data_IF_553835263279
#
_entry.id   IF_553835263279
#
_cell.length_a   1.000
_cell.length_b   1.000
_cell.length_c   1.000
_cell.angle_alpha   90.00
_cell.angle_beta   90.00
_cell.angle_gamma   90.00
#
_symmetry.space_group_name_H-M   'P 1'
#
loop_
_entity.id
_entity.type
_entity.pdbx_description
1 polymer ?
#
# COMPACT_ATOMS: atom_id res chain seq x y z
N UNK A 1 45.21 52.42 -35.94
CA UNK A 1 46.84 52.16 -35.35
C UNK A 1 46.48 51.80 -34.55
N UNK A 2 46.72 50.46 -34.69
CA UNK A 2 48.00 49.34 -34.68
C UNK A 2 47.27 48.18 -35.56
N UNK A 3 47.72 47.47 -36.58
CA UNK A 3 48.50 46.45 -37.26
C UNK A 3 48.74 45.41 -36.46
N UNK A 4 48.40 44.00 -36.29
CA UNK A 4 48.39 43.09 -37.67
C UNK A 4 49.34 42.27 -37.78
N UNK A 5 48.60 41.12 -37.83
CA UNK A 5 49.57 40.03 -38.62
C UNK A 5 48.79 38.58 -38.84
N UNK A 6 48.79 38.40 -40.62
CA UNK A 6 48.19 37.38 -41.07
C UNK A 6 49.59 36.43 -41.17
N UNK A 7 49.26 35.32 -40.85
CA UNK A 7 50.37 34.20 -41.58
C UNK A 7 49.02 32.91 -42.28
N UNK A 8 49.65 32.75 -43.49
CA UNK A 8 48.97 31.91 -44.62
C UNK A 8 49.81 30.09 -44.51
N UNK A 9 49.34 28.96 -44.33
CA UNK A 9 49.69 27.77 -45.63
C UNK A 9 50.76 26.88 -44.72
N UNK A 10 50.23 26.19 -44.32
CA UNK A 10 50.55 25.10 -45.12
C UNK A 10 49.99 23.48 -44.81
N UNK A 11 49.51 23.01 -46.50
CA UNK A 11 48.69 21.62 -46.11
C UNK A 11 49.73 20.57 -46.19
N UNK A 12 49.74 19.50 -45.31
CA UNK A 12 50.24 18.23 -45.56
C UNK A 12 49.36 16.90 -44.96
N UNK A 13 48.95 16.01 -46.50
CA UNK A 13 48.46 14.85 -46.42
C UNK A 13 49.45 13.56 -46.21
N UNK A 14 49.09 12.71 -45.29
CA UNK A 14 49.69 11.37 -45.36
C UNK A 14 48.92 10.68 -44.76
N UNK A 15 48.06 9.75 -45.34
CA UNK A 15 47.69 8.23 -45.67
C UNK A 15 48.05 7.68 -44.50
N UNK A 16 46.72 6.62 -44.16
CA UNK A 16 46.26 5.12 -43.84
C UNK A 16 47.10 4.88 -42.48
N UNK A 17 45.79 4.73 -41.86
CA UNK A 17 45.66 3.97 -40.25
C UNK A 17 44.32 3.39 -40.21
N UNK A 18 43.80 2.41 -41.33
CA UNK A 18 42.97 1.93 -40.77
C UNK A 18 42.83 1.00 -38.83
N UNK A 19 42.66 1.67 -38.12
CA UNK A 19 42.58 0.47 -37.13
C UNK A 19 41.17 0.47 -36.83
N UNK A 20 40.91 -1.55 -37.48
CA UNK A 20 39.94 -1.48 -36.90
C UNK A 20 39.55 -2.30 -35.65
N UNK A 21 39.13 -1.51 -34.77
CA UNK A 21 38.71 -2.29 -33.34
C UNK A 21 38.07 -2.62 -33.46
N UNK A 22 38.09 -4.04 -34.03
CA UNK A 22 37.79 -5.44 -33.42
C UNK A 22 37.61 -5.25 -31.70
N UNK A 23 36.35 -4.71 -30.99
CA UNK A 23 36.37 -5.04 -29.76
C UNK A 23 35.96 -6.40 -29.51
N UNK A 24 36.60 -6.88 -29.17
CA UNK A 24 36.19 -8.25 -28.73
C UNK A 24 34.66 -8.08 -27.27
N UNK A 25 33.57 -8.41 -27.68
CA UNK A 25 32.55 -9.06 -26.74
C UNK A 25 33.39 -9.64 -25.54
N UNK A 26 33.76 -9.60 -24.90
CA UNK A 26 34.06 -10.30 -23.55
C UNK A 26 32.83 -10.12 -22.44
N UNK A 27 31.70 -10.92 -23.05
CA UNK A 27 30.82 -10.79 -22.20
C UNK A 27 31.32 -11.09 -20.61
N UNK A 28 30.90 -10.46 -19.43
CA UNK A 28 31.22 -10.88 -18.56
C UNK A 28 30.47 -12.47 -17.82
N UNK A 29 31.37 -13.33 -18.20
CA UNK A 29 31.04 -14.63 -17.70
C UNK A 29 30.47 -14.85 -16.52
N UNK A 30 29.50 -15.14 -16.40
CA UNK A 30 28.97 -15.38 -14.92
C UNK A 30 27.58 -14.71 -14.56
N UNK A 31 27.32 -13.63 -15.00
CA UNK A 31 25.96 -12.45 -14.81
C UNK A 31 24.85 -12.35 -15.64
N UNK A 32 25.51 -13.74 -17.16
CA UNK A 32 23.99 -13.84 -17.52
C UNK A 32 23.57 -15.75 -17.11
N UNK A 33 22.24 -15.78 -17.50
CA UNK A 33 21.97 -17.17 -16.92
C UNK A 33 21.19 -17.32 -18.10
N UNK A 34 20.52 -17.19 -19.11
CA UNK A 34 19.93 -16.92 -20.06
C UNK A 34 20.19 -16.29 -21.41
N UNK A 35 19.55 -16.47 -22.92
CA UNK A 35 19.89 -14.99 -23.56
C UNK A 35 18.11 -15.51 -24.57
N UNK A 36 17.48 -14.74 -24.99
CA UNK A 36 16.56 -14.89 -25.33
C UNK A 36 16.54 -13.50 -26.67
N UNK A 37 16.09 -14.36 -28.13
CA UNK A 37 16.18 -13.43 -29.39
C UNK A 37 17.16 -12.47 -29.00
N UNK A 38 18.72 -12.35 -28.50
CA UNK A 38 19.79 -11.05 -28.15
C UNK A 38 19.48 -10.85 -27.16
N UNK A 39 18.65 -10.83 -25.95
CA UNK A 39 18.35 -9.90 -24.93
C UNK A 39 18.82 -10.85 -23.89
N UNK A 40 19.82 -10.35 -22.57
CA UNK A 40 20.25 -11.41 -21.63
C UNK A 40 19.23 -11.16 -20.47
N UNK A 41 18.80 -12.57 -20.15
CA UNK A 41 18.46 -12.67 -18.61
C UNK A 41 19.67 -13.13 -17.81
N UNK A 42 19.66 -11.80 -17.06
CA UNK A 42 20.89 -11.78 -15.94
C UNK A 42 20.85 -12.58 -14.45
N UNK A 43 22.05 -12.92 -13.65
CA UNK A 43 21.82 -13.33 -12.39
C UNK A 43 20.76 -12.52 -11.38
N UNK A 44 20.99 -10.91 -12.08
CA UNK A 44 20.27 -9.72 -10.95
C UNK A 44 18.23 -10.03 -11.29
N UNK A 45 18.13 -10.50 -12.75
CA UNK A 45 16.69 -10.27 -12.45
C UNK A 45 16.45 -12.00 -11.96
N UNK A 46 17.13 -12.40 -11.82
CA UNK A 46 16.85 -14.46 -11.00
C UNK A 46 17.07 -13.95 -9.56
N UNK A 47 17.79 -12.93 -8.58
CA UNK A 47 17.66 -12.41 -7.41
C UNK A 47 16.45 -11.79 -7.24
N UNK A 48 16.03 -10.49 -8.08
CA UNK A 48 15.12 -10.26 -7.81
C UNK A 48 13.78 -10.66 -8.21
N UNK A 49 13.49 -11.73 -9.05
CA UNK A 49 12.52 -12.63 -8.45
C UNK A 49 12.33 -13.49 -7.58
N UNK A 50 13.92 -14.15 -7.12
CA UNK A 50 13.37 -14.88 -5.72
C UNK A 50 12.97 -14.06 -4.62
N UNK A 51 13.47 -12.60 -4.63
CA UNK A 51 13.11 -11.67 -3.57
C UNK A 51 11.89 -11.16 -4.00
N UNK A 52 10.88 -11.08 -4.86
CA UNK A 52 9.46 -10.80 -5.09
C UNK A 52 8.67 -11.81 -4.92
N UNK A 53 9.39 -13.43 -4.19
CA UNK A 53 8.24 -14.54 -4.22
C UNK A 53 8.85 -14.82 -2.61
N UNK A 54 9.00 -13.96 -2.02
CA UNK A 54 9.56 -14.00 -0.90
C UNK A 54 10.82 -15.02 0.01
N UNK A 55 11.57 -15.26 -1.25
CA UNK A 55 12.54 -16.08 -1.20
C UNK A 55 13.77 -15.91 0.03
N UNK A 56 13.81 -14.88 0.63
CA UNK A 56 14.37 -15.35 1.80
C UNK A 56 14.08 -15.80 3.21
N UNK A 57 12.79 -16.78 2.65
CA UNK A 57 12.22 -17.90 3.59
C UNK A 57 12.87 -19.26 3.07
N UNK A 58 13.72 -19.33 2.19
CA UNK A 58 14.29 -20.48 1.54
C UNK A 58 15.66 -20.72 1.79
N UNK A 59 15.51 -22.47 2.13
CA UNK A 59 17.18 -22.49 2.51
C UNK A 59 17.84 -22.64 1.28
N UNK A 60 18.85 -22.91 1.18
CA UNK A 60 20.12 -22.82 -0.05
C UNK A 60 19.66 -23.92 -0.89
N UNK A 61 19.48 -25.22 -0.20
CA UNK A 61 18.81 -26.25 -1.19
C UNK A 61 17.82 -25.92 -2.10
N UNK A 62 16.46 -25.28 -1.40
CA UNK A 62 15.62 -25.43 -2.11
C UNK A 62 15.42 -24.29 -2.90
N UNK A 63 16.60 -23.21 -2.89
CA UNK A 63 16.52 -21.87 -3.40
C UNK A 63 17.19 -22.49 -5.02
N UNK A 64 18.35 -23.16 -4.69
CA UNK A 64 18.99 -23.89 -5.96
C UNK A 64 18.21 -24.99 -6.78
N UNK A 65 17.08 -25.23 -6.38
CA UNK A 65 16.18 -26.87 -6.65
C UNK A 65 14.71 -26.01 -7.58
N UNK A 66 14.85 -24.27 -7.26
CA UNK A 66 13.58 -23.61 -7.81
C UNK A 66 14.08 -22.51 -8.93
N UNK A 67 15.98 -22.40 -8.79
CA UNK A 67 16.53 -21.55 -9.85
C UNK A 67 16.21 -21.61 -11.30
N UNK A 68 16.25 -22.99 -11.86
CA UNK A 68 16.20 -23.57 -13.19
C UNK A 68 14.15 -23.08 -13.67
N UNK A 69 13.28 -23.25 -12.71
CA UNK A 69 12.01 -22.78 -13.06
C UNK A 69 12.08 -21.17 -12.78
N UNK A 70 12.61 -20.15 -11.84
CA UNK A 70 12.41 -19.25 -12.29
C UNK A 70 13.22 -18.13 -13.38
N UNK A 71 14.24 -19.16 -14.08
CA UNK A 71 15.06 -19.23 -15.25
C UNK A 71 13.92 -19.29 -16.03
N UNK A 72 13.19 -20.38 -16.31
CA UNK A 72 12.25 -20.11 -17.06
C UNK A 72 10.93 -19.71 -16.89
N UNK A 73 9.98 -18.92 -16.27
CA UNK A 73 9.35 -17.52 -16.06
C UNK A 73 10.33 -16.89 -16.43
N UNK A 74 11.22 -15.98 -16.33
CA UNK A 74 11.88 -15.22 -16.76
C UNK A 74 11.95 -14.79 -18.31
N UNK A 75 12.70 -16.51 -18.95
CA UNK A 75 12.19 -15.75 -20.61
C UNK A 75 10.80 -16.40 -21.18
N UNK A 76 9.93 -16.96 -20.12
CA UNK A 76 8.30 -16.85 -20.66
C UNK A 76 7.93 -15.18 -20.93
N UNK A 77 8.57 -14.78 -19.66
CA UNK A 77 7.78 -13.27 -19.44
C UNK A 77 8.79 -12.34 -20.36
N UNK A 78 10.10 -12.66 -21.12
CA UNK A 78 10.16 -12.11 -21.69
C UNK A 78 10.35 -12.32 -23.47
N UNK A 79 9.91 -13.51 -23.55
CA UNK A 79 9.42 -13.71 -24.71
C UNK A 79 7.74 -12.87 -25.09
N UNK A 80 7.17 -12.95 -24.13
CA UNK A 80 5.30 -12.45 -24.22
C UNK A 80 5.34 -10.71 -24.15
N UNK A 81 6.68 -10.34 -23.99
CA UNK A 81 6.97 -8.73 -23.60
C UNK A 81 7.71 -8.22 -25.01
N UNK A 82 8.19 -9.39 -25.37
CA UNK A 82 9.01 -9.36 -26.67
C UNK A 82 7.87 -9.08 -27.83
N UNK A 83 6.80 -9.99 -27.76
CA UNK A 83 5.46 -10.15 -28.63
C UNK A 83 4.51 -8.97 -28.04
N UNK A 84 4.63 -8.75 -27.21
CA UNK A 84 3.62 -7.63 -27.22
C UNK A 84 4.70 -6.43 -27.63
N UNK A 85 5.66 -5.86 -27.13
CA UNK A 85 6.17 -4.81 -28.08
C UNK A 85 6.49 -5.27 -29.65
N UNK A 86 6.46 -6.17 -30.20
CA UNK A 86 6.35 -6.41 -31.83
C UNK A 86 4.93 -6.31 -32.55
N UNK A 87 3.76 -6.02 -31.43
CA UNK A 87 2.31 -5.93 -31.37
C UNK A 87 1.95 -4.35 -31.36
N UNK A 88 2.86 -3.35 -30.93
CA UNK A 88 2.83 -2.01 -30.06
C UNK A 88 1.66 -2.09 -29.34
N UNK A 89 1.74 -2.91 -28.40
CA UNK A 89 0.65 -2.81 -27.17
C UNK A 89 1.46 -1.81 -26.97
N UNK A 90 2.72 -2.04 -26.42
CA UNK A 90 3.55 -0.28 -25.71
C UNK A 90 3.10 0.72 -25.95
N UNK A 91 2.66 1.05 -26.99
CA UNK A 91 2.34 2.25 -27.48
C UNK A 91 0.74 2.45 -27.81
N UNK A 92 -0.19 1.91 -27.16
CA UNK A 92 -1.30 1.66 -27.20
C UNK A 92 -1.20 3.21 -25.75
N UNK A 93 -2.26 4.04 -26.14
CA UNK A 93 -2.79 4.97 -25.34
C UNK A 93 -3.42 4.29 -23.64
N UNK A 94 -4.21 3.59 -24.52
CA UNK A 94 -4.57 2.56 -22.29
C UNK A 94 -3.10 1.87 -21.27
N UNK A 95 -2.36 1.72 -22.78
CA UNK A 95 -0.79 0.72 -21.82
C UNK A 95 -0.36 2.42 -21.17
N UNK A 96 -0.08 3.27 -22.24
CA UNK A 96 0.84 4.34 -21.34
C UNK A 96 0.26 5.62 -20.06
N UNK A 97 -1.20 5.38 -20.26
CA UNK A 97 -1.82 5.62 -19.08
C UNK A 97 -2.00 4.60 -17.71
N UNK A 98 -1.80 3.21 -17.89
CA UNK A 98 -1.65 2.61 -17.23
C UNK A 98 -0.12 2.15 -16.57
N UNK A 99 0.88 2.54 -17.09
CA UNK A 99 2.19 2.67 -16.98
C UNK A 99 2.80 4.13 -16.13
N UNK A 100 2.28 5.32 -16.66
CA UNK A 100 2.02 6.69 -16.23
C UNK A 100 1.42 6.29 -14.49
N UNK A 101 0.67 5.77 -14.50
CA UNK A 101 -0.31 5.29 -12.89
C UNK A 101 0.44 4.36 -12.22
N UNK A 102 1.27 3.53 -12.77
CA UNK A 102 1.67 2.45 -11.77
C UNK A 102 3.20 2.73 -11.19
N UNK A 103 3.90 3.67 -12.33
CA UNK A 103 4.96 4.98 -11.97
C UNK A 103 4.51 5.80 -10.62
N UNK A 104 3.58 6.44 -10.72
CA UNK A 104 3.26 7.33 -9.47
C UNK A 104 2.75 6.76 -8.46
N UNK A 105 2.62 5.20 -8.46
CA UNK A 105 1.92 5.06 -6.92
C UNK A 105 3.48 4.13 -6.82
N UNK A 106 4.32 3.49 -7.35
CA UNK A 106 5.75 3.18 -7.23
C UNK A 106 6.30 4.19 -6.39
N UNK A 107 6.49 5.62 -7.24
CA UNK A 107 7.08 6.07 -6.48
C UNK A 107 6.93 7.18 -5.11
N UNK A 108 5.77 6.90 -4.82
CA UNK A 108 4.68 6.89 -3.77
C UNK A 108 4.90 5.79 -2.77
N UNK A 109 4.91 4.94 -3.03
CA UNK A 109 5.67 3.85 -2.22
C UNK A 109 7.00 3.83 -1.61
N UNK A 110 7.88 4.21 -2.48
CA UNK A 110 9.23 4.52 -2.18
C UNK A 110 9.21 5.63 -1.43
N UNK A 111 8.69 6.67 -1.65
CA UNK A 111 8.69 7.89 -0.91
C UNK A 111 8.24 7.74 0.59
N UNK A 112 7.22 6.79 1.09
CA UNK A 112 6.73 6.40 1.87
C UNK A 112 8.05 5.62 3.06
N UNK A 113 8.28 4.90 2.03
CA UNK A 113 9.53 3.74 2.41
C UNK A 113 10.67 4.72 2.98
N UNK A 114 11.07 5.55 2.05
CA UNK A 114 12.02 6.56 2.72
C UNK A 114 12.13 7.51 4.29
N UNK A 115 10.63 7.61 4.17
CA UNK A 115 10.76 7.92 5.23
C UNK A 115 10.34 7.71 6.51
N UNK A 116 9.99 6.29 6.22
CA UNK A 116 9.90 5.07 7.60
C UNK A 116 11.04 5.07 7.98
N UNK A 117 12.44 4.64 6.52
CA UNK A 117 13.65 3.91 7.02
C UNK A 117 14.25 5.09 7.82
N UNK A 118 13.94 6.63 8.12
CA UNK A 118 14.82 7.40 9.08
C UNK A 118 13.99 7.07 10.27
N UNK A 119 12.92 6.37 10.86
CA UNK A 119 12.40 6.38 12.22
C UNK A 119 13.14 4.90 12.78
N UNK A 120 13.40 5.79 14.16
CA UNK A 120 13.53 5.00 15.00
C UNK A 120 12.54 3.86 16.09
N UNK A 121 13.57 2.90 16.22
CA UNK A 121 12.36 1.95 16.71
C UNK A 121 12.13 2.38 18.09
N UNK A 122 11.10 2.45 18.66
CA UNK A 122 9.96 2.72 19.63
C UNK A 122 11.08 2.29 20.98
N UNK A 123 10.91 3.37 22.12
CA UNK A 123 11.51 3.39 23.42
C UNK A 123 10.86 2.15 24.41
N UNK A 124 11.61 1.45 24.96
CA UNK A 124 11.06 0.27 25.38
C UNK A 124 9.92 1.41 26.71
N UNK A 125 10.23 2.46 27.10
CA UNK A 125 9.39 3.17 28.38
C UNK A 125 7.84 3.82 27.05
N UNK A 126 7.94 4.04 26.07
CA UNK A 126 7.00 4.13 25.04
C UNK A 126 6.26 2.81 24.76
N UNK A 127 6.70 1.63 25.01
CA UNK A 127 5.84 0.36 24.23
C UNK A 127 4.89 0.02 26.06
N UNK A 128 5.65 0.44 27.15
CA UNK A 128 5.24 0.47 28.19
C UNK A 128 3.80 0.84 28.61
N UNK A 129 4.06 2.41 28.26
CA UNK A 129 3.09 3.18 28.30
C UNK A 129 1.81 2.97 27.36
N UNK A 130 2.53 2.51 26.24
CA UNK A 130 1.07 1.75 25.02
C UNK A 130 0.62 0.84 25.37
N UNK A 131 0.98 0.05 25.98
CA UNK A 131 0.42 -1.10 26.66
C UNK A 131 -0.34 -0.94 27.38
N UNK A 132 -0.37 0.16 28.76
CA UNK A 132 -0.89 0.12 29.86
C UNK A 132 -1.87 1.08 29.27
N UNK A 133 -1.97 1.86 28.65
CA UNK A 133 -2.88 2.88 27.26
C UNK A 133 -4.07 1.75 27.13
N UNK A 134 -3.71 0.82 26.23
CA UNK A 134 -4.66 -0.01 25.63
C UNK A 134 -4.85 -1.42 26.31
N UNK A 135 -5.37 -1.25 26.70
CA UNK A 135 -5.64 -3.12 27.55
C UNK A 135 -6.42 -3.52 26.72
N UNK A 136 -7.08 -2.85 25.93
CA UNK A 136 -8.12 -3.71 25.27
C UNK A 136 -7.45 -4.72 24.04
N UNK A 137 -6.03 -4.35 23.82
CA UNK A 137 -5.36 -4.79 22.81
C UNK A 137 -4.53 -5.81 23.19
N UNK A 138 -4.10 -5.98 24.66
CA UNK A 138 -3.50 -6.82 25.36
C UNK A 138 -4.19 -7.79 26.16
N UNK A 139 -3.79 -7.86 27.90
CA UNK A 139 -4.59 -8.59 28.54
C UNK A 139 -6.32 -8.41 28.56
N UNK A 140 -7.23 -7.72 27.96
CA UNK A 140 -8.25 -7.21 28.39
C UNK A 140 -8.86 -7.38 27.08
N UNK A 141 -8.32 -8.24 26.59
CA UNK A 141 -8.93 -8.49 24.81
C UNK A 141 -9.64 -9.30 24.97
N UNK A 142 -10.67 -8.65 24.06
CA UNK A 142 -11.90 -9.61 24.17
C UNK A 142 -12.78 -9.85 22.46
N UNK A 143 -13.33 -10.98 22.53
CA UNK A 143 -14.12 -11.23 21.06
C UNK A 143 -15.70 -11.23 21.57
N UNK A 144 -16.06 -9.54 20.83
CA UNK A 144 -17.61 -9.81 20.62
C UNK A 144 -18.43 -9.81 19.74
N UNK A 145 -19.44 -11.10 20.25
CA UNK A 145 -20.20 -11.10 18.82
C UNK A 145 -21.25 -9.78 18.89
N UNK A 146 -21.36 -9.35 17.52
CA UNK A 146 -22.03 -8.44 17.42
C UNK A 146 -23.05 -8.99 16.40
N UNK A 147 -24.26 -8.15 16.73
CA UNK A 147 -25.06 -7.60 15.02
C UNK A 147 -24.82 -6.34 14.68
N UNK A 148 -23.93 -6.79 13.73
CA UNK A 148 -23.89 -5.43 12.63
C UNK A 148 -24.35 -4.77 11.49
N UNK A 149 -25.02 -3.41 11.22
CA UNK A 149 -25.43 -2.35 10.74
C UNK A 149 -24.36 -1.45 9.67
N UNK A 150 -24.04 -2.04 8.69
CA UNK A 150 -22.96 -1.32 8.08
C UNK A 150 -23.80 -0.75 6.72
N UNK A 151 -23.39 0.94 6.49
CA UNK A 151 -24.00 1.87 5.71
C UNK A 151 -22.95 2.51 5.33
N UNK A 152 -23.06 3.42 3.80
CA UNK A 152 -21.88 4.07 3.64
C UNK A 152 -21.60 5.74 4.34
N UNK A 153 -20.79 5.93 4.56
CA UNK A 153 -19.66 6.61 5.50
C UNK A 153 -20.93 7.99 6.33
N UNK A 154 -21.30 8.77 4.81
CA UNK A 154 -22.42 9.92 4.76
C UNK A 154 -23.72 9.51 4.61
N UNK A 155 -24.10 8.57 4.83
CA UNK A 155 -25.62 8.38 4.57
C UNK A 155 -26.45 8.48 5.30
N UNK A 156 -26.23 8.64 6.69
CA UNK A 156 -27.21 8.62 8.07
C UNK A 156 -25.74 9.37 9.14
N UNK A 157 -26.95 10.00 10.22
CA UNK A 157 -25.84 10.82 11.43
C UNK A 157 -26.30 9.77 12.42
N UNK A 158 -25.64 10.29 13.69
CA UNK A 158 -25.56 9.41 14.69
C UNK A 158 -26.66 9.83 15.56
N UNK A 159 -27.73 11.13 15.30
CA UNK A 159 -28.96 11.97 15.55
C UNK A 159 -29.88 11.20 15.17
N UNK A 160 -29.89 10.76 14.26
CA UNK A 160 -30.75 10.36 13.36
C UNK A 160 -31.21 8.91 14.00
N UNK A 161 -29.84 8.32 14.49
CA UNK A 161 -30.48 6.68 15.09
C UNK A 161 -30.81 6.86 16.83
N UNK A 162 -30.38 7.89 17.28
CA UNK A 162 -30.31 8.28 18.61
C UNK A 162 -31.95 7.74 19.51
N UNK A 163 -33.11 7.56 18.74
CA UNK A 163 -34.21 7.00 18.95
C UNK A 163 -34.53 5.73 19.34
N UNK A 164 -33.89 4.99 18.18
CA UNK A 164 -33.48 3.96 17.52
C UNK A 164 -32.77 3.01 18.94
N UNK A 165 -33.26 2.60 19.39
CA UNK A 165 -32.79 1.17 20.51
C UNK A 165 -32.54 -0.23 20.26
N UNK A 166 -32.67 -0.80 19.24
CA UNK A 166 -32.20 -2.11 18.49
C UNK A 166 -31.72 -1.98 16.96
N UNK A 167 -30.89 -2.71 16.24
CA UNK A 167 -31.18 -3.16 15.48
C UNK A 167 -32.09 -3.14 14.34
N UNK A 168 -32.94 -3.87 15.30
CA UNK A 168 -34.54 -3.98 14.29
C UNK A 168 -34.93 -2.65 13.78
N UNK A 169 -35.09 -1.75 14.57
CA UNK A 169 -35.46 -0.40 14.72
C UNK A 169 -34.67 0.28 13.59
N UNK A 170 -33.24 0.52 13.32
CA UNK A 170 -32.60 0.89 12.94
C UNK A 170 -32.93 0.17 11.55
N UNK A 171 -32.61 -1.25 11.27
CA UNK A 171 -32.65 -1.50 9.88
C UNK A 171 -34.80 -1.11 9.76
N UNK A 172 -35.58 -1.21 9.96
CA UNK A 172 -37.01 -0.87 9.82
C UNK A 172 -36.92 1.07 8.83
N UNK A 173 -35.70 0.77 10.11
CA UNK A 173 -35.84 3.16 9.52
C UNK A 173 -35.07 3.03 8.48
N UNK A 174 -33.84 2.82 8.20
CA UNK A 174 -33.23 2.43 6.70
C UNK A 174 -33.71 2.42 5.94
N UNK A 175 -34.43 1.06 6.05
CA UNK A 175 -35.37 0.31 4.36
C UNK A 175 -36.46 1.79 4.45
N UNK A 176 -37.66 1.89 5.33
CA UNK A 176 -38.58 2.81 4.95
C UNK A 176 -38.07 4.64 3.95
N UNK A 177 -36.50 4.36 4.87
CA UNK A 177 -36.13 5.98 4.67
C UNK A 177 -34.78 5.71 2.88
N UNK A 178 -35.47 4.59 2.46
CA UNK A 178 -34.42 3.91 1.19
C UNK A 178 -33.12 4.50 1.49
N UNK A 179 -32.43 3.91 2.29
CA UNK A 179 -31.29 3.87 2.60
C UNK A 179 -31.09 2.47 2.25
N UNK A 180 -29.47 2.50 1.55
CA UNK A 180 -28.92 1.43 1.85
C UNK A 180 -28.22 1.08 2.75
N UNK A 181 -28.03 -0.44 3.34
CA UNK A 181 -27.48 -0.92 4.55
C UNK A 181 -27.33 -2.55 4.18
N UNK A 182 -25.99 -2.59 4.72
CA UNK A 182 -26.21 -4.39 4.95
C UNK A 182 -25.84 -4.87 6.59
N UNK A 183 -26.74 -6.41 7.30
CA UNK A 183 -26.83 -6.67 8.36
C UNK A 183 -26.11 -7.73 8.01
N UNK A 184 -24.95 -7.96 9.22
CA UNK A 184 -24.19 -9.02 9.80
C UNK A 184 -24.05 -8.79 10.92
N UNK A 185 -23.79 -10.49 11.03
CA UNK A 185 -23.73 -11.17 12.39
C UNK A 185 -22.19 -11.74 12.52
N UNK A 186 -21.28 -11.00 13.19
CA UNK A 186 -20.02 -11.64 13.03
C UNK A 186 -18.93 -11.37 14.85
N UNK A 187 -18.14 -12.27 14.57
CA UNK A 187 -17.58 -11.36 16.02
C UNK A 187 -16.29 -10.14 15.66
N UNK A 188 -16.28 -9.63 16.46
CA UNK A 188 -15.13 -8.17 16.26
C UNK A 188 -14.15 -8.30 17.72
N UNK A 189 -13.04 -8.34 17.50
CA UNK A 189 -11.84 -7.97 18.29
C UNK A 189 -11.71 -6.48 18.74
N UNK A 190 -11.45 -6.48 20.04
CA UNK A 190 -11.15 -5.19 20.42
C UNK A 190 -9.98 -4.56 20.34
N UNK A 191 -9.24 -5.83 20.28
CA UNK A 191 -8.04 -4.59 19.55
C UNK A 191 -7.98 -3.86 18.08
N UNK A 192 -8.82 -4.04 17.63
CA UNK A 192 -8.90 -3.35 16.03
C UNK A 192 -10.26 -2.07 15.72
N UNK A 193 -10.40 -1.94 17.15
CA UNK A 193 -11.56 -0.96 17.73
C UNK A 193 -10.73 0.49 18.61
N UNK A 194 -11.34 1.70 18.61
CA UNK A 194 -10.85 2.53 18.98
C UNK A 194 -10.83 2.36 20.84
N UNK A 195 -9.87 2.76 21.33
CA UNK A 195 -10.64 2.65 22.96
C UNK A 195 -11.99 3.01 23.41
N UNK A 196 -11.86 4.26 22.89
CA UNK A 196 -13.48 5.04 23.48
C UNK A 196 -15.04 4.49 23.57
N UNK A 197 -14.51 3.78 21.93
CA UNK A 197 -15.65 3.04 21.33
C UNK A 197 -15.92 1.63 21.90
N UNK A 198 -14.68 0.91 22.32
CA UNK A 198 -14.51 -0.26 23.19
C UNK A 198 -15.27 -0.07 24.41
N UNK A 199 -15.40 0.69 25.19
CA UNK A 199 -15.77 1.15 26.26
C UNK A 199 -17.42 1.03 26.50
N UNK A 200 -17.74 1.87 25.36
CA UNK A 200 -19.30 2.21 25.01
C UNK A 200 -20.16 0.66 24.59
N UNK A 201 -19.18 0.09 24.00
CA UNK A 201 -19.68 -1.03 23.39
C UNK A 201 -19.79 -2.43 24.44
N UNK A 202 -18.36 -2.25 25.24
CA UNK A 202 -18.52 -3.20 26.13
C UNK A 202 -20.20 -2.83 27.17
N UNK A 203 -20.19 -1.27 27.46
CA UNK A 203 -20.91 -1.05 28.44
C UNK A 203 -22.45 -1.59 27.63
N UNK A 204 -22.96 -1.71 26.82
CA UNK A 204 -23.61 -2.15 26.49
C UNK A 204 -24.12 -3.56 25.94
N UNK A 205 -22.89 -4.73 26.32
CA UNK A 205 -23.43 -5.89 26.66
C UNK A 205 -24.27 -6.49 27.21
N UNK A 206 -24.72 -6.04 28.26
CA UNK A 206 -26.35 -6.44 28.91
C UNK A 206 -27.47 -5.79 28.51
N UNK A 207 -27.50 -4.88 27.90
CA UNK A 207 -28.57 -4.11 27.10
C UNK A 207 -28.90 -4.80 25.82
N UNK A 208 -27.69 -4.94 25.01
CA UNK A 208 -27.75 -5.31 23.95
C UNK A 208 -28.04 -4.13 22.32
N UNK A 209 -28.02 -2.92 23.73
CA UNK A 209 -28.24 -1.69 22.86
C UNK A 209 -26.89 -1.40 21.68
N UNK A 210 -27.07 -0.82 20.50
CA UNK A 210 -26.11 -0.64 19.88
C UNK A 210 -25.81 0.55 20.05
N UNK A 211 -24.49 0.48 19.51
CA UNK A 211 -23.30 0.95 19.53
C UNK A 211 -22.92 1.93 18.28
N UNK A 212 -22.80 3.36 17.78
CA UNK A 212 -22.04 3.47 16.09
C UNK A 212 -20.82 3.98 16.19
N UNK A 213 -20.34 3.46 14.99
CA UNK A 213 -18.75 4.04 14.62
C UNK A 213 -19.06 4.72 13.77
N UNK A 214 -18.48 5.99 13.07
CA UNK A 214 -17.73 6.72 11.81
C UNK A 214 -16.42 6.56 11.99
N UNK A 215 -15.89 5.82 11.06
CA UNK A 215 -14.17 5.39 10.92
C UNK A 215 -13.53 6.39 9.62
N UNK A 216 -15.36 7.03 8.63
CA UNK A 216 -14.78 7.65 7.01
C UNK A 216 -14.72 6.49 6.10
N UNK A 217 -14.92 5.49 6.58
CA UNK A 217 -15.23 4.63 5.20
C UNK A 217 -16.50 4.32 5.07
N UNK A 218 -16.51 3.91 6.37
CA UNK A 218 -18.60 3.15 6.52
C UNK A 218 -18.85 3.80 8.21
N UNK A 219 -20.41 4.05 8.03
CA UNK A 219 -20.80 3.80 9.52
C UNK A 219 -21.54 2.94 9.72
N UNK A 220 -21.17 2.45 10.57
CA UNK A 220 -21.09 0.97 11.37
C UNK A 220 -21.84 0.90 12.67
N UNK A 221 -22.97 0.40 12.77
CA UNK A 221 -23.65 0.21 14.20
C UNK A 221 -23.82 -1.02 15.07
N UNK A 222 -23.16 -1.19 15.58
CA UNK A 222 -22.86 -2.64 16.35
C UNK A 222 -23.74 -2.86 17.97
N UNK A 223 -24.47 -3.95 17.79
CA UNK A 223 -25.36 -4.02 18.87
C UNK A 223 -24.39 -5.04 19.55
N UNK A 224 -24.02 -5.38 20.73
CA UNK A 224 -23.18 -6.44 21.13
C UNK A 224 -24.00 -7.48 21.59
N UNK A 225 -24.05 -8.67 21.09
CA UNK A 225 -24.99 -10.13 21.45
C UNK A 225 -24.12 -10.95 22.65
N UNK A 226 -22.76 -11.10 22.84
CA UNK A 226 -21.89 -12.03 23.69
C UNK A 226 -20.29 -11.36 23.56
N UNK A 227 -19.79 -11.42 25.12
CA UNK A 227 -18.55 -10.87 24.90
C UNK A 227 -18.08 -12.19 25.80
N UNK A 228 -16.74 -12.55 24.99
CA UNK A 228 -15.98 -13.62 25.88
C UNK A 228 -14.17 -12.91 26.02
N UNK A 229 -13.78 -13.10 26.88
CA UNK A 229 -12.16 -12.95 27.14
C UNK A 229 -11.16 -14.05 25.73
N UNK A 230 -10.25 -12.76 25.27
CA UNK A 230 -9.43 -13.02 24.43
C UNK A 230 -7.92 -12.94 24.47
N UNK A 231 -7.45 -12.89 25.63
CA UNK A 231 -6.06 -11.88 26.39
C UNK A 231 -5.28 -12.55 24.96
N UNK A 232 -4.49 -11.71 24.33
CA UNK A 232 -3.39 -11.40 23.68
C UNK A 232 -2.14 -12.47 25.03
N UNK A 233 -1.39 -13.16 24.60
CA UNK A 233 -0.36 -13.96 25.41
C UNK A 233 0.95 -12.88 25.57
N UNK A 234 1.26 -12.69 26.92
CA UNK A 234 2.23 -11.46 27.56
C UNK A 234 3.02 -11.24 26.69
N UNK A 235 4.00 -12.85 26.41
CA UNK A 235 4.83 -12.80 25.75
C UNK A 235 5.06 -12.11 24.04
N UNK A 236 4.07 -11.96 23.95
CA UNK A 236 3.78 -11.21 22.51
C UNK A 236 3.45 -10.07 22.69
N UNK A 237 2.80 -9.20 23.73
CA UNK A 237 2.59 -7.77 24.13
C UNK A 237 3.54 -6.70 23.50
N UNK A 238 4.78 -7.16 23.56
CA UNK A 238 5.92 -6.00 22.92
C UNK A 238 6.13 -5.87 21.60
N UNK A 239 6.03 -7.29 21.40
CA UNK A 239 6.26 -7.01 19.53
C UNK A 239 4.64 -6.38 19.05
N UNK A 240 3.72 -6.67 19.53
CA UNK A 240 2.60 -6.29 18.85
C UNK A 240 2.48 -4.94 19.39
N UNK A 241 2.83 -4.15 20.45
CA UNK A 241 2.93 -2.57 20.72
C UNK A 241 3.78 -1.85 19.93
N UNK A 242 5.11 -2.81 20.05
CA UNK A 242 6.26 -2.08 19.05
C UNK A 242 5.44 -1.60 17.60
N UNK A 243 4.90 -2.62 16.64
CA UNK A 243 4.40 -2.83 15.44
C UNK A 243 2.98 -1.77 15.49
N UNK A 244 2.30 -1.98 16.33
CA UNK A 244 1.12 -0.75 16.78
C UNK A 244 2.23 0.93 16.48
N UNK A 245 2.47 0.93 17.85
CA UNK A 245 3.47 2.08 17.78
C UNK A 245 4.00 2.80 16.18
N UNK A 246 4.85 1.88 16.11
CA UNK A 246 5.31 1.80 14.16
C UNK A 246 4.68 2.50 13.36
N UNK A 247 3.31 1.60 13.18
CA UNK A 247 2.41 1.96 12.27
C UNK A 247 1.43 3.27 12.47
N UNK A 248 1.33 3.68 14.14
CA UNK A 248 0.76 5.41 14.36
C UNK A 248 1.83 6.24 14.03
N UNK A 249 3.18 5.71 13.70
CA UNK A 249 4.38 7.00 13.80
C UNK A 249 4.58 6.95 12.60
N UNK A 250 4.41 5.80 11.70
CA UNK A 250 4.03 6.17 9.90
C UNK A 250 3.00 6.87 9.39
N UNK A 251 1.72 6.61 10.10
CA UNK A 251 0.52 6.83 9.64
C UNK A 251 0.53 8.64 9.56
N UNK A 252 0.98 8.81 11.09
CA UNK A 252 0.85 10.28 11.26
C UNK A 252 2.31 10.86 10.22
N UNK A 253 3.26 10.35 10.22
CA UNK A 253 4.38 10.80 9.33
C UNK A 253 3.80 11.72 7.92
N UNK A 254 3.47 10.03 7.38
CA UNK A 254 2.99 10.67 6.11
C UNK A 254 1.66 11.47 6.12
N UNK A 255 0.50 11.45 6.77
CA UNK A 255 -0.31 12.69 7.00
C UNK A 255 0.50 14.39 7.29
N UNK A 256 1.32 14.38 8.16
CA UNK A 256 2.29 15.46 8.08
C UNK A 256 2.99 15.86 7.17
N UNK A 257 3.62 15.04 6.62
CA UNK A 257 4.25 15.45 5.57
C UNK A 257 3.73 16.03 3.91
N UNK A 258 2.10 15.35 4.07
CA UNK A 258 1.93 15.11 2.67
C UNK A 258 0.71 16.78 3.82
N UNK A 259 0.22 16.83 4.40
CA UNK A 259 -0.06 18.52 5.15
C UNK A 259 0.83 19.53 4.55
N UNK A 260 1.84 19.41 4.92
CA UNK A 260 2.89 20.26 4.14
C UNK A 260 3.47 20.45 3.02
N UNK A 261 3.13 19.41 1.99
CA UNK A 261 3.38 19.39 0.68
C UNK A 261 2.36 20.04 0.26
N UNK A 262 0.97 20.06 0.47
CA UNK A 262 0.23 20.73 0.34
C UNK A 262 0.12 22.49 0.34
N UNK A 263 0.44 22.39 1.56
CA UNK A 263 0.37 23.72 2.20
C UNK A 263 1.44 25.08 1.61
N UNK A 264 2.09 24.09 1.13
CA UNK A 264 3.49 24.63 -0.17
C UNK A 264 3.15 24.26 -1.27
N UNK A 265 2.40 24.18 -1.91
CA UNK A 265 1.43 23.58 -3.19
C UNK A 265 1.04 24.82 -3.98
N UNK A 266 1.32 25.16 -5.19
CA UNK A 266 0.22 26.21 -6.15
C UNK A 266 -0.82 25.25 -6.52
N UNK A 267 -2.60 25.04 -5.68
CA UNK A 267 -3.46 24.12 -6.20
C UNK A 267 -4.59 24.83 -6.46
N UNK A 268 -4.48 24.73 -7.60
CA UNK A 268 -6.09 25.65 -8.61
C UNK A 268 -6.55 24.01 -9.21
N UNK A 269 -7.78 24.47 -8.27
CA UNK A 269 -9.00 23.22 -9.35
C UNK A 269 -10.05 24.36 -9.87
N UNK A 270 -10.77 23.31 -10.95
CA UNK A 270 -11.88 24.07 -11.43
C UNK A 270 -12.74 23.40 -10.33
N UNK A 271 -13.75 24.57 -9.98
CA UNK A 271 -15.26 25.12 -9.36
C UNK A 271 -15.64 23.38 -8.99
N UNK A 272 -16.00 22.63 -10.01
CA UNK A 272 -16.66 21.63 -9.82
C UNK A 272 -16.04 20.27 -9.37
N UNK A 273 -15.04 20.59 -9.04
CA UNK A 273 -13.60 19.34 -8.66
C UNK A 273 -12.85 19.65 -7.30
N UNK A 274 -13.05 21.06 -6.67
CA UNK A 274 -12.63 21.41 -5.33
C UNK A 274 -13.37 20.60 -4.37
N UNK A 275 -12.01 20.32 -3.35
CA UNK A 275 -12.89 19.44 -2.10
C UNK A 275 -13.72 20.27 -1.47
N UNK A 276 -15.40 19.70 -0.94
CA UNK A 276 -16.28 20.18 -0.20
C UNK A 276 -15.52 20.01 1.07
N UNK A 277 -15.50 21.38 1.89
CA UNK A 277 -15.32 21.75 3.20
C UNK A 277 -15.95 20.44 4.25
N UNK A 278 -15.14 19.15 4.54
CA UNK A 278 -14.98 18.04 5.32
C UNK A 278 -14.68 16.73 4.68
N UNK A 279 -14.19 16.91 4.07
CA UNK A 279 -13.28 15.52 3.01
C UNK A 279 -11.85 15.73 3.31
N UNK A 280 -11.67 15.88 4.23
CA UNK A 280 -10.18 15.28 4.53
C UNK A 280 -9.85 13.86 3.83
N UNK A 281 -8.42 14.07 2.95
CA UNK A 281 -8.49 13.29 1.75
C UNK A 281 -8.25 12.10 2.33
N UNK A 282 -9.46 11.07 1.90
CA UNK A 282 -8.98 9.58 2.22
C UNK A 282 -7.46 9.73 1.64
N UNK A 283 -6.73 8.35 2.29
CA UNK A 283 -5.58 8.03 1.81
C UNK A 283 -5.76 7.07 0.51
N UNK A 284 -5.13 7.53 -0.59
CA UNK A 284 -4.99 6.91 -1.66
C UNK A 284 -4.99 5.24 -1.63
N UNK A 285 -5.73 4.53 -1.53
CA UNK A 285 -5.66 3.03 -1.43
C UNK A 285 -5.03 2.52 -2.84
N UNK A 286 -3.92 2.36 -2.61
CA UNK A 286 -3.02 1.75 -3.84
C UNK A 286 -3.11 0.46 -4.23
N UNK A 287 -5.01 -0.29 -4.45
CA UNK A 287 -5.16 -1.21 -4.83
C UNK A 287 -5.04 -1.31 -6.35
N UNK A 288 -4.30 -2.41 -6.98
CA UNK A 288 -4.66 -2.70 -8.34
C UNK A 288 -5.83 -3.49 -9.14
N UNK A 289 -6.07 -2.35 -10.31
CA UNK A 289 -7.32 -3.30 -10.85
C UNK A 289 -7.42 -4.13 -10.58
N UNK A 290 -8.53 -5.36 -9.88
CA UNK A 290 -8.96 -6.62 -10.27
C UNK A 290 -9.40 -6.29 -11.87
N UNK A 291 -7.82 -7.83 -12.26
CA UNK A 291 -8.55 -8.20 -14.02
C UNK A 291 -9.77 -9.06 -13.91
N UNK A 292 -10.95 -8.62 -14.01
CA UNK A 292 -11.75 -9.92 -14.63
C UNK A 292 -12.05 -9.85 -15.48
N UNK A 293 -10.90 -10.80 -15.92
CA UNK A 293 -11.21 -11.91 -16.99
C UNK A 293 -12.34 -12.72 -17.49
N UNK A 294 -13.48 -11.91 -17.46
CA UNK A 294 -14.49 -12.41 -18.10
C UNK A 294 -14.32 -13.44 -19.26
N UNK A 295 -14.73 -14.92 -19.43
CA UNK A 295 -14.69 -15.74 -20.17
C UNK A 295 -15.57 -15.68 -21.09
#
# INVERSE_FOLDING_TARGET
>A
MRTGVRFVGAALAATLGSAVLTGCDRKPVGQVVATVNGEEVTRRELVSEVNAIGGGNLNEEQLKAAQPALVQGLVDRKLLVQEAKRSNLDKNPQFLAEQQRANDLLLVRMLAQSWMGRQTKPEAAAVRAFIADNPQMFGERKAVLVDAIVTPANSITAQQLAPLKSNDAIAAWLTSNKKQFRRVNRPVDTATLPKPFVRQLLSQAGSGEPVALNDGSAFTIMAPRSVRPMPLPSNQWNKVAEQAIAQQVQNKTIADELKRLRENADLNYLPEFAPSSGNAAAPARGDPPATTLES
#
